data_IF_019827004010
#
_entry.id   IF_019827004010
#
_cell.length_a   1.000
_cell.length_b   1.000
_cell.length_c   1.000
_cell.angle_alpha   90.00
_cell.angle_beta   90.00
_cell.angle_gamma   90.00
#
_symmetry.space_group_name_H-M   'P 1'
#
loop_
_entity.id
_entity.type
_entity.pdbx_description
1 polymer ?
#
# COMPACT_ATOMS: atom_id res chain seq x y z
N UNK A 1 -17.66 52.81 -10.61
CA UNK A 1 -15.88 52.85 -10.98
C UNK A 1 -16.13 51.34 -9.74
N UNK A 2 -16.21 50.09 -10.64
CA UNK A 2 -16.25 48.78 -10.04
C UNK A 2 -15.13 48.37 -9.44
N UNK A 3 -14.28 48.25 -8.66
CA UNK A 3 -13.09 47.62 -8.59
C UNK A 3 -13.04 46.29 -8.89
N UNK A 4 -12.54 45.91 -10.03
CA UNK A 4 -12.21 44.35 -10.11
C UNK A 4 -11.27 43.81 -9.43
N UNK A 5 -11.49 43.36 -8.38
CA UNK A 5 -10.49 42.54 -7.53
C UNK A 5 -9.83 41.56 -8.36
N UNK A 6 -8.55 41.44 -8.71
CA UNK A 6 -7.72 40.42 -9.80
C UNK A 6 -7.00 39.53 -9.18
N UNK A 7 -8.10 38.37 -8.73
CA UNK A 7 -7.85 36.93 -8.67
C UNK A 7 -6.62 36.72 -8.86
N UNK A 8 -5.27 36.06 -8.82
CA UNK A 8 -4.36 36.27 -8.54
C UNK A 8 -4.52 34.33 -9.22
N UNK A 9 -3.91 34.26 -10.78
CA UNK A 9 -4.54 32.91 -11.48
C UNK A 9 -3.87 31.77 -11.05
N UNK A 10 -2.84 32.28 -9.70
CA UNK A 10 -2.20 30.89 -9.29
C UNK A 10 -2.94 29.93 -8.08
N UNK A 11 -3.91 30.57 -7.79
CA UNK A 11 -4.49 29.74 -7.12
C UNK A 11 -5.80 28.65 -7.21
N UNK A 12 -5.75 27.90 -8.15
CA UNK A 12 -6.87 26.69 -8.69
C UNK A 12 -6.20 25.90 -8.91
N UNK A 13 -4.94 25.99 -8.03
CA UNK A 13 -4.06 23.94 -8.49
C UNK A 13 -3.93 23.28 -7.16
N UNK A 14 -5.03 22.16 -7.70
CA UNK A 14 -4.97 21.41 -6.38
C UNK A 14 -3.66 21.07 -6.17
N UNK A 15 -4.04 20.63 -4.51
CA UNK A 15 -2.92 20.48 -3.95
C UNK A 15 -2.36 19.26 -4.66
N UNK A 16 -0.96 18.70 -5.50
CA UNK A 16 0.11 17.54 -6.16
C UNK A 16 0.10 17.54 -4.77
N UNK A 17 0.51 15.95 -3.67
CA UNK A 17 1.12 15.46 -2.86
C UNK A 17 2.75 15.13 -3.72
N UNK A 18 3.28 15.93 -3.38
CA UNK A 18 4.52 16.31 -3.70
C UNK A 18 5.36 16.53 -2.17
N UNK A 19 6.09 15.95 -1.71
CA UNK A 19 6.65 15.25 -0.67
C UNK A 19 8.08 16.44 -0.48
N UNK A 20 8.26 17.53 -0.69
CA UNK A 20 9.26 18.48 -0.59
C UNK A 20 9.88 18.98 -1.74
N UNK A 21 9.24 18.63 -3.12
CA UNK A 21 9.68 19.27 -4.00
C UNK A 21 8.39 20.08 -4.95
N UNK A 22 9.08 21.73 -5.66
CA UNK A 22 8.52 21.95 -6.30
C UNK A 22 8.21 21.88 -7.76
N UNK A 23 7.98 20.44 -8.42
CA UNK A 23 8.14 19.79 -9.58
C UNK A 23 7.76 20.86 -10.44
N UNK A 24 7.98 20.86 -11.85
CA UNK A 24 8.05 21.42 -12.80
C UNK A 24 5.81 22.05 -13.30
N UNK A 25 5.87 20.54 -12.94
CA UNK A 25 4.24 20.57 -13.21
C UNK A 25 3.40 21.40 -12.23
N UNK A 26 4.11 22.25 -10.87
CA UNK A 26 3.23 23.00 -10.14
C UNK A 26 3.24 24.51 -11.35
N UNK A 27 4.82 24.52 -11.22
CA UNK A 27 5.29 25.72 -12.19
C UNK A 27 4.14 26.16 -13.93
N UNK A 28 4.81 24.89 -14.53
CA UNK A 28 4.29 25.16 -15.84
C UNK A 28 3.37 23.93 -16.21
N UNK A 29 1.92 23.74 -15.88
CA UNK A 29 1.33 22.47 -15.56
C UNK A 29 1.02 21.74 -16.71
N UNK A 30 1.28 22.18 -18.04
CA UNK A 30 0.90 21.98 -19.35
C UNK A 30 2.45 21.13 -20.25
N UNK A 31 3.46 21.52 -18.79
CA UNK A 31 4.66 20.68 -19.46
C UNK A 31 5.24 19.28 -18.98
N UNK A 32 5.83 18.22 -19.65
CA UNK A 32 5.83 16.95 -19.56
C UNK A 32 6.27 16.52 -18.39
N UNK A 33 5.75 15.88 -17.68
CA UNK A 33 6.79 14.93 -16.11
C UNK A 33 7.92 14.62 -15.75
N UNK A 34 8.90 14.95 -16.20
CA UNK A 34 10.28 14.74 -16.36
C UNK A 34 10.73 13.88 -14.92
N UNK A 35 9.86 13.69 -13.54
CA UNK A 35 10.35 13.16 -12.51
C UNK A 35 10.19 11.57 -12.70
N UNK A 36 9.96 11.14 -13.81
CA UNK A 36 9.77 9.69 -13.87
C UNK A 36 10.91 9.10 -14.26
N UNK A 37 11.54 10.29 -14.78
CA UNK A 37 13.31 9.61 -15.35
C UNK A 37 14.09 9.48 -14.29
N UNK A 38 13.98 10.26 -12.71
CA UNK A 38 14.53 10.00 -12.05
C UNK A 38 14.47 9.10 -10.79
N UNK A 39 13.24 8.92 -11.36
CA UNK A 39 12.35 7.76 -10.12
C UNK A 39 13.17 6.58 -9.68
N UNK A 40 13.57 6.48 -8.46
CA UNK A 40 14.28 4.79 -7.84
C UNK A 40 15.78 5.42 -8.74
N UNK A 41 16.26 6.23 -8.58
CA UNK A 41 17.84 6.72 -8.95
C UNK A 41 18.53 6.05 -8.66
N UNK A 42 19.18 5.52 -9.31
CA UNK A 42 20.34 3.88 -8.61
C UNK A 42 20.94 4.78 -7.05
N UNK A 43 21.16 6.42 -7.41
CA UNK A 43 21.77 6.67 -6.16
C UNK A 43 21.24 6.48 -4.72
N UNK A 44 19.67 6.36 -4.48
CA UNK A 44 19.20 5.90 -3.59
C UNK A 44 19.00 4.55 -3.25
N UNK A 45 19.28 3.25 -3.98
CA UNK A 45 19.63 2.28 -3.78
C UNK A 45 21.18 1.89 -2.94
N UNK A 46 20.71 1.27 -1.62
CA UNK A 46 21.91 0.62 -1.26
C UNK A 46 22.67 -0.73 -1.72
N UNK A 47 22.14 -1.12 -2.97
CA UNK A 47 22.88 -2.32 -3.42
C UNK A 47 23.80 -2.20 -4.08
N UNK A 48 25.12 -2.85 -4.50
CA UNK A 48 26.20 -3.18 -5.01
C UNK A 48 26.23 -3.16 -6.41
N UNK A 49 26.40 -1.97 -7.54
CA UNK A 49 26.55 -2.33 -8.86
C UNK A 49 26.47 -3.94 -9.27
N UNK A 50 25.65 -4.35 -9.93
CA UNK A 50 25.37 -5.57 -10.25
C UNK A 50 24.61 -6.28 -9.05
N UNK A 51 23.95 -6.16 -8.20
CA UNK A 51 23.01 -6.75 -7.40
C UNK A 51 22.04 -6.83 -7.88
N UNK A 52 21.90 -8.45 -8.03
CA UNK A 52 20.65 -9.21 -8.46
C UNK A 52 20.07 -10.04 -7.35
N UNK A 53 19.07 -9.30 -7.17
CA UNK A 53 17.58 -9.73 -6.10
C UNK A 53 17.26 -11.00 -6.71
N UNK A 54 17.02 -11.66 -7.61
CA UNK A 54 16.23 -12.83 -7.81
C UNK A 54 17.16 -13.73 -7.61
N UNK A 55 18.31 -13.34 -7.95
CA UNK A 55 19.34 -14.69 -7.74
C UNK A 55 19.83 -14.33 -6.30
N UNK A 56 19.65 -13.55 -5.64
CA UNK A 56 20.21 -13.74 -3.78
C UNK A 56 18.29 -14.20 -3.25
N UNK A 57 17.71 -14.10 -3.64
CA UNK A 57 16.25 -14.87 -3.06
C UNK A 57 16.61 -16.09 -3.54
N UNK A 58 16.71 -16.78 -4.62
CA UNK A 58 16.75 -18.27 -4.82
C UNK A 58 18.09 -18.81 -4.00
N UNK A 59 18.77 -18.39 -3.58
CA UNK A 59 19.54 -18.47 -2.65
C UNK A 59 19.44 -18.75 -0.94
N UNK A 60 17.64 -18.28 -0.56
CA UNK A 60 17.00 -18.28 0.76
C UNK A 60 16.66 -19.81 0.95
N UNK A 61 16.70 -19.82 2.29
CA UNK A 61 16.04 -20.82 2.64
C UNK A 61 14.48 -20.31 3.23
N UNK A 62 13.42 -20.48 2.25
CA UNK A 62 12.17 -19.97 2.35
C UNK A 62 11.46 -20.58 3.57
N UNK A 63 11.77 -22.20 3.80
CA UNK A 63 11.32 -23.04 4.93
C UNK A 63 11.72 -22.39 6.47
N UNK A 64 13.04 -22.13 6.49
CA UNK A 64 13.69 -21.12 7.62
C UNK A 64 12.63 -19.53 8.05
N UNK A 65 12.54 -19.06 6.49
CA UNK A 65 11.82 -17.39 6.70
C UNK A 65 10.83 -17.95 7.22
N UNK A 66 10.02 -18.96 6.44
CA UNK A 66 8.41 -19.55 7.25
C UNK A 66 8.48 -19.97 8.68
N UNK A 67 9.50 -20.59 9.45
CA UNK A 67 9.52 -21.21 10.21
C UNK A 67 10.36 -19.92 11.57
N UNK A 68 10.75 -18.91 11.44
CA UNK A 68 10.55 -17.48 12.25
C UNK A 68 9.24 -16.78 12.31
N UNK A 69 9.19 -16.47 11.06
CA UNK A 69 7.73 -15.77 10.59
C UNK A 69 6.75 -16.36 11.84
N UNK A 70 6.54 -17.64 11.61
CA UNK A 70 5.42 -18.56 12.44
C UNK A 70 5.58 -18.32 13.61
N UNK A 71 6.92 -18.49 14.43
CA UNK A 71 7.31 -18.42 15.66
C UNK A 71 7.17 -17.20 15.76
N UNK A 72 7.41 -15.94 15.00
CA UNK A 72 6.91 -14.56 15.21
C UNK A 72 5.49 -14.48 15.77
N UNK A 73 4.59 -15.23 15.71
CA UNK A 73 2.93 -15.10 15.66
C UNK A 73 2.91 -14.81 16.66
N UNK A 74 3.28 -15.72 17.77
CA UNK A 74 2.99 -15.58 19.18
C UNK A 74 3.66 -15.07 20.25
N UNK A 75 4.82 -14.36 19.60
CA UNK A 75 5.72 -13.75 20.39
C UNK A 75 5.60 -12.78 20.83
N UNK A 76 4.51 -12.19 21.54
CA UNK A 76 4.35 -10.82 22.10
C UNK A 76 5.27 -10.14 22.44
N UNK A 77 5.23 -9.29 22.35
CA UNK A 77 6.24 -8.26 22.80
C UNK A 77 5.58 -7.64 23.89
N UNK A 78 6.28 -6.97 24.83
CA UNK A 78 5.58 -5.86 26.26
C UNK A 78 5.39 -5.17 25.24
N UNK A 79 6.43 -4.00 24.11
CA UNK A 79 5.93 -2.90 23.49
C UNK A 79 5.32 -2.61 22.68
N UNK A 80 4.19 -3.92 21.94
CA UNK A 80 3.24 -3.88 21.30
C UNK A 80 2.91 -5.46 21.24
N UNK A 81 1.93 -5.40 22.35
CA UNK A 81 1.06 -7.04 22.62
C UNK A 81 0.35 -7.22 21.69
N UNK A 82 0.57 -8.71 21.32
CA UNK A 82 -0.58 -9.22 20.40
C UNK A 82 -1.89 -8.94 21.12
N UNK A 83 -3.07 -9.20 20.07
CA UNK A 83 -4.04 -9.44 19.94
C UNK A 83 -4.62 -10.94 20.27
N UNK A 84 -4.98 -10.95 21.49
CA UNK A 84 -5.55 -12.64 21.58
C UNK A 84 -4.21 -13.40 21.69
N UNK A 85 -2.79 -12.85 21.84
CA UNK A 85 -1.92 -13.68 21.79
C UNK A 85 -1.19 -13.62 20.22
N UNK A 86 -1.93 -13.50 19.83
CA UNK A 86 -1.56 -13.95 17.87
C UNK A 86 -1.04 -12.36 17.51
N UNK A 87 -0.48 -12.45 16.77
CA UNK A 87 -0.11 -11.19 15.57
C UNK A 87 -0.45 -11.35 14.02
N UNK A 88 -1.29 -12.82 14.09
CA UNK A 88 -1.98 -12.82 12.36
C UNK A 88 -2.56 -11.52 11.78
N UNK A 89 -3.42 -11.34 12.56
CA UNK A 89 -4.74 -10.91 11.85
C UNK A 89 -3.80 -8.91 11.50
N UNK A 90 -3.14 -8.62 12.05
CA UNK A 90 -2.23 -6.93 11.98
C UNK A 90 -1.21 -7.48 10.51
N UNK A 91 -0.45 -8.92 10.44
CA UNK A 91 -0.08 -9.15 9.37
C UNK A 91 -0.61 -9.11 8.06
N UNK A 92 -1.99 -10.00 8.97
CA UNK A 92 -2.73 -10.30 7.77
C UNK A 92 -3.05 -8.83 7.02
N UNK A 93 -3.79 -7.64 7.62
CA UNK A 93 -4.09 -6.58 7.54
C UNK A 93 -2.86 -5.85 6.82
N UNK A 94 -1.59 -5.57 7.02
CA UNK A 94 -0.24 -5.23 6.48
C UNK A 94 -0.35 -5.46 5.00
N UNK A 95 -0.45 -6.96 4.91
CA UNK A 95 0.01 -7.32 3.37
C UNK A 95 -1.27 -7.47 2.77
N UNK A 96 -2.49 -6.87 3.26
CA UNK A 96 -3.31 -6.53 2.22
C UNK A 96 -3.00 -5.16 2.21
N UNK A 97 -2.76 -4.19 2.69
CA UNK A 97 -2.42 -2.89 2.61
C UNK A 97 -1.58 -2.59 1.56
N UNK A 98 -0.82 -3.75 1.27
CA UNK A 98 0.26 -3.52 0.13
C UNK A 98 0.12 -3.57 -0.78
N UNK A 99 -0.63 -5.07 -0.78
CA UNK A 99 -1.24 -5.71 -2.44
C UNK A 99 -2.48 -4.46 -2.41
N UNK A 100 -3.28 -4.25 -2.07
CA UNK A 100 -4.55 -3.63 -2.11
C UNK A 100 -4.00 -2.32 -2.73
N UNK A 101 -2.93 -1.40 -2.74
CA UNK A 101 -2.76 -0.08 -3.61
C UNK A 101 -2.68 -0.61 -5.22
N UNK A 102 -2.69 -1.43 -5.31
CA UNK A 102 -2.58 -1.68 -7.02
C UNK A 102 -4.09 -0.90 -7.69
N UNK A 103 -3.54 -0.31 -8.84
CA UNK A 103 -4.19 0.02 -9.87
C UNK A 103 -3.87 -0.17 -11.35
N UNK A 104 -5.68 -0.83 -11.80
CA UNK A 104 -5.26 -1.15 -13.42
C UNK A 104 -4.65 -0.13 -14.28
N UNK A 105 -5.53 1.23 -14.51
CA UNK A 105 -5.79 2.45 -15.11
C UNK A 105 -4.17 2.25 -15.54
N UNK A 106 -3.27 2.32 -14.66
CA UNK A 106 -1.43 2.66 -14.53
C UNK A 106 -1.07 1.52 -14.89
N UNK A 107 -1.08 0.17 -13.76
CA UNK A 107 0.02 -0.39 -12.99
C UNK A 107 0.94 0.10 -11.99
N UNK A 108 0.00 1.13 -11.59
CA UNK A 108 1.51 1.40 -10.29
C UNK A 108 0.32 0.74 -8.51
N UNK A 109 1.10 0.49 -7.96
CA UNK A 109 1.02 0.36 -6.73
C UNK A 109 1.02 -1.13 -6.49
N UNK A 110 0.41 -1.83 -5.59
CA UNK A 110 0.51 -2.71 -5.54
C UNK A 110 1.45 -3.80 -4.13
N UNK A 111 1.61 -4.89 -4.59
CA UNK A 111 2.71 -5.14 -3.22
C UNK A 111 4.42 -5.48 -4.00
N UNK A 112 4.27 -5.02 -5.41
CA UNK A 112 5.56 -5.21 -5.54
C UNK A 112 6.97 -4.81 -5.29
N UNK A 113 6.79 -3.18 -4.65
CA UNK A 113 8.02 -2.86 -4.47
C UNK A 113 8.05 -2.90 -3.21
N UNK A 114 7.58 -3.06 -2.07
CA UNK A 114 7.48 -2.70 -0.95
C UNK A 114 7.07 -1.33 -0.25
N UNK A 115 6.40 -0.27 -0.69
CA UNK A 115 6.33 1.21 -1.14
C UNK A 115 5.44 1.23 0.30
N UNK A 116 4.56 0.09 0.87
CA UNK A 116 3.78 0.69 2.25
C UNK A 116 5.10 1.63 3.28
N UNK A 117 6.44 1.50 3.08
CA UNK A 117 7.18 1.74 4.05
C UNK A 117 7.34 2.88 3.65
N UNK A 118 6.72 3.82 2.83
CA UNK A 118 7.18 5.77 2.09
C UNK A 118 6.02 6.35 2.05
N UNK A 119 6.24 7.25 2.33
CA UNK A 119 4.85 8.20 2.28
C UNK A 119 4.49 8.42 0.45
N UNK A 120 3.41 9.02 0.17
CA UNK A 120 2.34 8.74 1.33
C UNK A 120 1.70 7.95 2.27
N UNK A 121 1.74 6.33 1.33
CA UNK A 121 1.34 5.62 2.22
C UNK A 121 1.32 5.52 3.80
N UNK A 122 2.27 5.47 3.91
CA UNK A 122 3.01 5.24 5.66
C UNK A 122 2.14 5.86 6.23
N UNK A 123 1.24 7.55 5.72
CA UNK A 123 0.69 8.39 6.43
C UNK A 123 -0.81 8.22 6.60
N UNK A 124 -1.44 7.31 5.51
CA UNK A 124 -2.76 6.90 5.29
C UNK A 124 -3.67 6.73 6.91
N UNK A 125 -4.44 6.86 6.93
CA UNK A 125 -5.24 6.83 8.59
C UNK A 125 -5.69 5.07 8.32
N UNK A 126 -5.64 5.03 7.45
CA UNK A 126 -6.12 3.48 7.39
C UNK A 126 -4.66 2.14 7.71
N UNK A 127 -3.94 3.12 7.06
CA UNK A 127 -2.35 2.24 7.43
C UNK A 127 -1.86 2.53 8.93
N UNK A 128 -2.63 3.17 9.89
CA UNK A 128 -2.24 2.94 11.20
C UNK A 128 -1.83 2.05 12.26
N UNK A 129 -0.57 2.22 12.59
CA UNK A 129 -0.31 1.05 13.59
C UNK A 129 0.49 -0.05 12.69
N UNK A 130 0.55 0.01 10.95
CA UNK A 130 1.77 -0.80 10.50
C UNK A 130 2.79 -0.48 10.14
N UNK A 131 3.45 0.92 11.05
CA UNK A 131 4.90 1.01 11.21
C UNK A 131 5.05 -0.16 12.69
N UNK A 132 4.47 -0.54 13.28
CA UNK A 132 4.47 -1.67 14.25
C UNK A 132 4.87 -2.51 13.98
N UNK A 133 3.98 -3.59 12.62
CA UNK A 133 4.09 -4.22 12.14
C UNK A 133 5.42 -4.30 11.59
N UNK A 134 5.78 -3.62 10.54
CA UNK A 134 7.32 -3.52 10.54
C UNK A 134 8.48 -3.66 11.15
N UNK A 135 8.35 -2.90 12.24
CA UNK A 135 9.04 -2.79 13.55
C UNK A 135 9.11 -4.52 13.86
N UNK A 136 7.61 -5.68 14.01
CA UNK A 136 8.04 -6.61 14.62
C UNK A 136 8.91 -7.44 13.61
N UNK A 137 9.03 -7.33 12.33
CA UNK A 137 9.11 -7.64 11.43
C UNK A 137 11.05 -7.66 10.75
N UNK A 138 11.64 -6.25 11.51
CA UNK A 138 12.87 -5.97 11.90
C UNK A 138 14.00 -6.91 12.08
N UNK A 139 13.70 -8.01 12.94
CA UNK A 139 14.60 -8.43 13.52
C UNK A 139 15.03 -10.01 12.39
N UNK A 140 13.72 -10.25 11.31
CA UNK A 140 13.54 -11.18 10.40
C UNK A 140 14.38 -10.34 9.27
N UNK A 141 13.93 -9.71 8.85
CA UNK A 141 14.49 -8.28 7.64
C UNK A 141 16.50 -8.31 8.14
N UNK A 142 16.67 -8.12 9.21
CA UNK A 142 18.29 -8.29 9.36
C UNK A 142 18.88 -9.85 9.21
N UNK A 143 18.09 -10.81 9.92
CA UNK A 143 18.61 -11.86 9.85
C UNK A 143 18.71 -12.14 8.32
N UNK A 144 17.92 -12.00 7.76
CA UNK A 144 17.97 -12.47 6.56
C UNK A 144 18.48 -11.85 5.12
N UNK A 145 18.93 -10.11 5.82
CA UNK A 145 19.77 -9.16 4.90
C UNK A 145 18.88 -8.95 3.59
N UNK A 146 19.90 -8.85 2.48
CA UNK A 146 19.78 -8.25 1.26
C UNK A 146 18.86 -9.75 0.38
N UNK A 147 18.82 -10.74 0.90
CA UNK A 147 18.25 -11.78 0.22
C UNK A 147 16.91 -11.41 0.91
N UNK A 148 16.31 -11.23 1.31
CA UNK A 148 14.82 -10.82 1.45
C UNK A 148 14.01 -8.85 1.38
N UNK A 149 13.64 -9.27 0.20
CA UNK A 149 13.19 -7.73 0.11
C UNK A 149 12.10 -7.33 1.40
N UNK A 150 11.63 -6.01 1.08
CA UNK A 150 10.59 -5.84 2.20
C UNK A 150 8.86 -5.96 1.60
N UNK A 151 9.52 -6.31 -0.24
CA UNK A 151 8.21 -6.49 -0.76
C UNK A 151 7.80 -7.40 -0.57
N UNK A 152 8.50 -8.84 -0.68
CA UNK A 152 8.50 -10.21 -0.47
C UNK A 152 8.24 -10.83 1.61
N UNK A 153 9.02 -9.53 2.09
CA UNK A 153 9.02 -10.14 3.52
C UNK A 153 7.24 -9.57 3.50
N UNK A 154 7.03 -8.48 3.66
CA UNK A 154 5.15 -7.90 3.96
C UNK A 154 4.60 -8.80 3.10
N UNK A 155 4.12 -9.57 1.94
CA UNK A 155 4.12 -10.54 0.94
C UNK A 155 3.43 -11.59 2.00
N UNK A 156 4.68 -12.31 1.80
CA UNK A 156 5.07 -13.74 2.67
C UNK A 156 4.73 -13.95 4.19
N UNK A 157 4.41 -12.70 5.22
CA UNK A 157 4.07 -12.31 6.44
C UNK A 157 2.91 -13.02 6.67
N UNK A 158 1.77 -12.14 5.45
CA UNK A 158 0.28 -12.47 5.24
C UNK A 158 0.36 -14.13 5.55
N UNK A 159 1.02 -14.23 4.27
CA UNK A 159 0.63 -16.23 3.77
C UNK A 159 1.05 -16.76 4.93
N UNK A 160 1.85 -16.62 5.60
CA UNK A 160 2.16 -17.02 7.00
C UNK A 160 1.31 -17.09 8.14
N UNK A 161 0.98 -15.87 8.09
CA UNK A 161 0.20 -15.84 9.32
C UNK A 161 -1.22 -16.54 9.13
N UNK A 162 -2.31 -16.03 7.68
CA UNK A 162 -2.65 -17.05 7.27
C UNK A 162 -2.74 -18.53 7.87
N UNK A 163 -1.40 -19.17 6.94
CA UNK A 163 -1.21 -20.66 7.26
C UNK A 163 -1.05 -20.66 8.40
N UNK A 164 -0.60 -20.35 9.65
CA UNK A 164 -0.48 -20.24 10.91
C UNK A 164 -1.91 -20.19 11.31
N UNK A 165 -2.81 -19.78 11.32
CA UNK A 165 -4.28 -19.67 11.51
C UNK A 165 -5.35 -21.14 10.81
N UNK A 166 -4.33 -21.91 10.05
CA UNK A 166 -5.17 -22.89 9.26
C UNK A 166 -5.48 -22.87 7.80
N UNK A 167 -5.50 -21.84 7.40
CA UNK A 167 -5.91 -21.20 6.20
C UNK A 167 -4.69 -21.82 5.50
N UNK A 168 -5.24 -22.46 4.06
CA UNK A 168 -4.83 -23.09 3.03
C UNK A 168 -4.45 -22.36 1.90
N UNK A 169 -3.17 -21.26 1.86
CA UNK A 169 -3.14 -19.92 0.82
C UNK A 169 -2.74 -20.99 -0.94
N UNK A 170 -2.66 -20.06 -1.44
CA UNK A 170 -2.19 -20.88 -3.02
C UNK A 170 -1.00 -20.54 -3.11
N UNK A 171 -0.26 -20.03 -2.12
CA UNK A 171 1.16 -20.35 -2.48
C UNK A 171 2.00 -18.97 -1.96
N UNK A 172 3.38 -19.08 -2.27
CA UNK A 172 3.87 -17.43 -2.34
C UNK A 172 5.13 -17.87 -3.57
N UNK A 173 5.19 -17.01 -4.73
CA UNK A 173 6.29 -16.50 -5.34
C UNK A 173 7.03 -15.79 -5.09
N UNK A 174 7.96 -15.19 -4.73
CA UNK A 174 9.10 -14.11 -4.59
C UNK A 174 9.47 -13.57 -5.72
N UNK A 175 10.95 -12.57 -5.59
CA UNK A 175 11.41 -12.00 -6.37
C UNK A 175 11.01 -10.65 -6.56
N UNK A 176 10.39 -9.96 -5.71
CA UNK A 176 10.20 -8.56 -5.93
C UNK A 176 11.25 -7.77 -5.30
N UNK A 177 11.53 -6.88 -6.27
CA UNK A 177 12.55 -5.83 -5.56
C UNK A 177 12.11 -4.60 -4.32
N UNK A 178 13.02 -4.64 -3.61
CA UNK A 178 12.63 -3.08 -2.95
C UNK A 178 12.98 -1.61 -4.15
N UNK A 179 11.83 -0.53 -3.62
CA UNK A 179 12.32 0.78 -4.44
C UNK A 179 12.71 1.22 -3.11
N UNK A 180 13.72 2.25 -3.45
CA UNK A 180 14.64 2.64 -2.09
C UNK A 180 14.23 4.09 -1.83
N UNK A 181 12.71 5.04 -2.36
CA UNK A 181 12.62 6.26 -2.04
C UNK A 181 10.95 5.91 -2.81
N UNK A 182 10.25 7.17 -2.39
CA UNK A 182 8.99 6.96 -2.48
C UNK A 182 8.82 7.50 -4.28
N UNK A 183 7.58 6.94 -4.26
CA UNK A 183 7.08 6.82 -6.25
C UNK A 183 6.55 8.84 -6.15
N UNK A 184 6.82 9.65 -6.44
CA UNK A 184 6.91 10.73 -6.14
C UNK A 184 5.62 11.45 -7.68
N UNK A 185 5.76 10.52 -8.65
CA UNK A 185 4.92 10.57 -9.82
C UNK A 185 3.73 9.99 -9.40
N UNK A 186 3.58 8.95 -8.43
CA UNK A 186 2.16 8.35 -8.70
C UNK A 186 1.11 9.48 -7.97
N UNK A 187 -0.07 9.57 -8.32
CA UNK A 187 -1.04 10.64 -7.98
C UNK A 187 -2.01 9.48 -7.53
N UNK A 188 -2.74 9.67 -6.06
CA UNK A 188 -3.19 8.85 -5.60
C UNK A 188 -4.63 9.58 -5.00
N UNK A 189 -4.75 10.69 -5.51
CA UNK A 189 -6.39 11.23 -4.94
C UNK A 189 -5.24 12.66 -3.92
N UNK A 190 -7.04 13.69 -4.09
CA UNK A 190 -6.80 14.49 -3.25
C UNK A 190 -6.51 14.27 -1.72
N UNK A 191 -5.79 14.93 -0.93
CA UNK A 191 -4.93 14.95 0.32
C UNK A 191 -6.39 14.77 1.64
N UNK A 192 -7.24 15.80 1.17
CA UNK A 192 -8.53 15.60 1.97
C UNK A 192 -9.26 14.77 2.17
N UNK A 193 -9.33 13.93 1.14
CA UNK A 193 -9.74 13.14 0.99
C UNK A 193 -9.57 11.43 1.36
N UNK A 194 -8.03 11.80 1.87
CA UNK A 194 -7.43 10.61 2.24
C UNK A 194 -8.07 10.92 4.36
N UNK A 195 -7.78 12.03 4.24
CA UNK A 195 -7.92 12.72 6.08
C UNK A 195 -9.05 12.68 6.34
N UNK A 196 -10.38 12.94 5.45
CA UNK A 196 -11.64 12.39 6.04
C UNK A 196 -12.31 10.94 5.83
N UNK A 197 -13.39 11.19 6.19
CA UNK A 197 -14.53 10.21 6.30
C UNK A 197 -15.44 10.28 4.81
N UNK A 198 -14.92 10.48 4.05
CA UNK A 198 -15.72 11.25 2.78
C UNK A 198 -15.74 9.93 1.75
N UNK A 199 -15.38 9.30 2.32
CA UNK A 199 -15.67 7.29 1.87
C UNK A 199 -16.78 6.94 1.93
N UNK A 200 -17.86 7.39 3.06
CA UNK A 200 -19.29 7.02 3.36
C UNK A 200 -20.56 8.13 2.91
N UNK A 201 -19.91 9.14 1.98
CA UNK A 201 -21.01 9.72 1.37
C UNK A 201 -21.42 9.56 0.12
N UNK A 202 -22.09 8.59 0.41
CA UNK A 202 -23.50 8.03 -0.66
C UNK A 202 -23.41 7.79 -1.81
N UNK A 203 -24.16 7.45 -2.84
CA UNK A 203 -24.22 7.46 -4.31
C UNK A 203 -23.07 8.39 -4.76
N UNK A 204 -21.79 7.96 -5.16
CA UNK A 204 -20.84 8.47 -5.64
C UNK A 204 -20.18 8.29 -6.69
N UNK A 205 -19.53 8.43 -7.89
CA UNK A 205 -18.78 7.93 -8.38
C UNK A 205 -17.31 7.86 -8.09
N UNK A 206 -16.75 6.70 -7.97
CA UNK A 206 -15.10 6.89 -7.83
C UNK A 206 -14.42 7.69 -8.94
N UNK A 207 -13.58 8.28 -8.33
CA UNK A 207 -12.71 9.34 -8.84
C UNK A 207 -11.76 8.12 -9.79
N UNK A 208 -11.44 8.42 -10.95
CA UNK A 208 -9.85 8.12 -11.62
C UNK A 208 -8.95 8.99 -11.10
N UNK A 209 -7.56 9.05 -11.30
CA UNK A 209 -7.18 8.01 -10.26
C UNK A 209 -7.85 7.47 -9.12
N UNK A 210 -7.81 6.47 -8.59
CA UNK A 210 -8.07 6.00 -7.15
C UNK A 210 -7.60 7.04 -6.15
N UNK A 211 -8.05 7.63 -5.10
CA UNK A 211 -7.56 7.91 -4.30
C UNK A 211 -7.45 6.71 -2.68
N UNK A 212 -6.73 6.78 -1.86
CA UNK A 212 -6.84 5.78 -0.87
C UNK A 212 -7.82 5.40 -0.28
N UNK A 213 -9.14 6.33 0.11
CA UNK A 213 -10.31 5.88 0.42
C UNK A 213 -11.59 4.82 -1.02
N UNK A 214 -10.80 5.02 -2.40
CA UNK A 214 -11.16 4.35 -3.25
C UNK A 214 -10.69 3.24 -3.27
N UNK A 215 -10.21 2.88 -3.15
CA UNK A 215 -8.88 1.50 -3.26
C UNK A 215 -9.72 0.61 -2.10
N UNK A 216 -9.21 -0.64 -2.21
CA UNK A 216 -9.97 -2.01 -1.54
C UNK A 216 -9.37 -1.59 -0.39
N UNK A 217 -8.82 -1.25 0.33
CA UNK A 217 -8.11 -0.77 1.89
C UNK A 217 -9.09 -0.16 3.01
N UNK A 218 -10.57 0.37 1.71
CA UNK A 218 -11.35 0.78 3.15
C UNK A 218 -12.65 0.46 3.02
N UNK A 219 -13.02 -0.22 1.66
CA UNK A 219 -14.28 -0.51 1.29
C UNK A 219 -14.56 -2.05 2.05
N UNK A 220 -14.18 -2.56 3.04
CA UNK A 220 -14.41 -3.81 3.92
C UNK A 220 -14.84 -2.76 5.03
N UNK A 221 -15.41 -1.88 4.97
CA UNK A 221 -16.20 -1.48 6.05
C UNK A 221 -17.43 -2.40 5.91
N UNK A 222 -17.95 -3.16 7.15
CA UNK A 222 -19.16 -3.74 7.28
C UNK A 222 -20.66 -2.51 7.20
N UNK A 223 -19.85 -1.21 7.01
CA UNK A 223 -21.28 -0.72 8.04
C UNK A 223 -21.57 0.26 6.39
N UNK A 224 -21.45 -0.51 5.13
CA UNK A 224 -22.02 -0.42 3.74
C UNK A 224 -22.32 1.32 3.84
N UNK A 225 -22.63 1.78 2.52
CA UNK A 225 -22.67 3.21 1.92
C UNK A 225 -23.47 4.23 3.29
N UNK A 226 -23.14 5.10 3.47
CA UNK A 226 -23.43 6.39 4.78
C UNK A 226 -23.46 5.56 6.17
N UNK A 227 -22.62 4.66 6.14
CA UNK A 227 -22.43 4.22 7.14
C UNK A 227 -24.19 3.53 7.54
N UNK A 228 -24.58 3.50 6.66
CA UNK A 228 -25.80 2.43 6.95
C UNK A 228 -25.62 0.82 6.89
N UNK A 229 -25.72 0.28 7.60
CA UNK A 229 -25.59 -1.47 7.75
C UNK A 229 -26.56 -1.93 6.27
N UNK A 230 -25.85 -2.26 5.04
CA UNK A 230 -26.43 -2.74 4.09
C UNK A 230 -25.90 -3.71 3.78
N UNK A 231 -25.57 -5.18 3.75
CA UNK A 231 -24.67 -5.86 2.92
C UNK A 231 -24.28 -5.82 1.37
N UNK A 232 -25.99 -5.92 0.98
CA UNK A 232 -26.25 -5.40 -0.84
C UNK A 232 -26.37 -4.35 -1.10
N UNK A 233 -26.38 -3.39 -0.83
CA UNK A 233 -25.59 -1.72 -1.02
C UNK A 233 -24.43 -2.01 -0.98
N UNK A 234 -23.58 -2.57 -0.42
CA UNK A 234 -22.32 -2.13 -0.26
C UNK A 234 -21.39 -3.45 -1.42
N UNK A 235 -22.38 -4.37 -1.54
CA UNK A 235 -21.69 -5.23 -2.70
C UNK A 235 -21.68 -4.20 -4.43
N UNK A 236 -21.99 -3.74 -4.01
CA UNK A 236 -21.93 -2.37 -5.26
C UNK A 236 -20.50 -2.18 -5.73
N UNK A 237 -20.00 -1.42 -4.03
CA UNK A 237 -18.76 -0.78 -4.09
C UNK A 237 -17.67 -1.57 -4.02
N UNK A 238 -17.93 -2.65 -3.25
CA UNK A 238 -17.25 -3.86 -3.15
C UNK A 238 -16.48 -3.91 -4.55
N UNK A 239 -17.86 -4.49 -5.56
CA UNK A 239 -17.22 -4.79 -6.75
C UNK A 239 -16.65 -4.09 -7.93
N UNK A 240 -16.82 -2.73 -8.04
CA UNK A 240 -16.55 -1.59 -8.22
C UNK A 240 -15.14 -1.24 -7.92
N UNK A 241 -14.55 -1.19 -6.39
CA UNK A 241 -13.52 -1.55 -6.29
C UNK A 241 -12.46 -2.57 -6.53
N UNK A 242 -12.97 -3.62 -6.14
CA UNK A 242 -11.68 -4.69 -6.40
C UNK A 242 -12.01 -5.17 -7.78
N UNK A 243 -12.54 -5.10 -9.20
CA UNK A 243 -12.75 -4.71 -10.44
C UNK A 243 -11.50 -3.73 -10.62
N UNK A 244 -11.14 -2.28 -10.04
CA UNK A 244 -10.20 -1.44 -10.34
C UNK A 244 -8.55 -2.37 -10.04
N UNK A 245 -8.85 -3.16 -9.01
CA UNK A 245 -7.83 -3.82 -8.52
C UNK A 245 -7.65 -5.29 -9.26
N UNK A 246 -8.20 -5.20 -10.55
CA UNK A 246 -8.04 -6.82 -11.43
C UNK A 246 -8.88 -7.90 -11.19
N UNK A 247 -9.44 -7.62 -9.79
CA UNK A 247 -10.11 -8.85 -9.46
C UNK A 247 -11.77 -8.65 -9.64
N UNK A 248 -12.65 -9.90 -9.72
CA UNK A 248 -13.66 -10.30 -10.03
C UNK A 248 -14.28 -10.78 -8.76
N UNK A 249 -15.41 -11.38 -9.03
CA UNK A 249 -16.18 -11.92 -7.68
C UNK A 249 -16.15 -12.75 -7.16
N UNK A 250 -15.10 -14.02 -8.54
CA UNK A 250 -14.80 -14.93 -7.99
C UNK A 250 -13.04 -14.97 -7.43
N UNK A 251 -12.83 -14.10 -7.68
CA UNK A 251 -11.61 -13.68 -7.23
C UNK A 251 -11.64 -13.51 -5.19
N UNK A 252 -12.76 -12.53 -5.51
CA UNK A 252 -13.34 -12.03 -3.87
C UNK A 252 -13.47 -13.15 -3.21
N UNK A 253 -13.99 -14.37 -3.89
CA UNK A 253 -14.77 -15.36 -2.81
C UNK A 253 -13.31 -16.32 -2.47
N UNK A 254 -12.31 -16.54 -3.17
CA UNK A 254 -10.73 -16.94 -2.91
C UNK A 254 -9.85 -15.97 -2.28
N UNK A 255 -10.17 -14.90 -1.39
CA UNK A 255 -9.41 -14.15 -0.75
C UNK A 255 -9.51 -15.13 0.62
#
# INVERSE_FOLDING_TARGET
MSEQEGKCPVIQHQPQNYVGSTANKVWWPNQLNLNILDQHSPRSNPMDDGFDYAEAFKSLDLAAVKADLTALMTDSKDWWPADFGHYGPLFVRMAWHSAGTYRTHDGRGGGSTGTQRFEPLNSWPDNVNLDKARLLLEPIKKKYGRSLSWADLLILTGNVAMESMGFKTFGFAGGREDVWAPEEDIYWGPEDVWLEDERYSGDRELMEPLGAVQMGLIYVNPEGPNANPDPVASGRDIRETFRRMAMNDLSLIHI
#
